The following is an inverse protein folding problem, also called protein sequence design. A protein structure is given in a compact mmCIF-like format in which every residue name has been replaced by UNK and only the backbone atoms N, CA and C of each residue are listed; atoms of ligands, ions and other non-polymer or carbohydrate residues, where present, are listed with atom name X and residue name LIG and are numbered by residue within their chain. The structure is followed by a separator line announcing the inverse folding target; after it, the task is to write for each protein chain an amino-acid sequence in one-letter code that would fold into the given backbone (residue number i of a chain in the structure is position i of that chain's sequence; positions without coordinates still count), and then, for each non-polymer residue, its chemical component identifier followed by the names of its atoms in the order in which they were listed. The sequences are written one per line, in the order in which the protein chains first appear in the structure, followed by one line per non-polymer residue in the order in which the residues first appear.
data_IF_347922037195
#
_entry.id   IF_347922037195
#
_cell.length_a   1.000
_cell.length_b   1.000
_cell.length_c   1.000
_cell.angle_alpha   90.00
_cell.angle_beta   90.00
_cell.angle_gamma   90.00
#
_symmetry.space_group_name_H-M   'P 1'
#
loop_
_entity.id
_entity.type
_entity.pdbx_description
1 polymer ?
#
# COMPACT_ATOMS: atom_id res chain seq x y z
N UNK A 1 -42.53 68.63 32.76
CA UNK A 1 -43.02 68.09 33.73
C UNK A 1 -43.69 66.34 32.95
N UNK A 2 -43.53 65.27 34.65
CA UNK A 2 -43.45 63.53 35.20
C UNK A 2 -42.42 63.03 34.41
N UNK A 3 -41.61 62.68 35.41
CA UNK A 3 -40.51 61.67 35.68
C UNK A 3 -41.47 60.25 35.91
N UNK A 4 -40.65 59.12 35.39
CA UNK A 4 -41.13 57.74 35.76
C UNK A 4 -40.64 57.37 36.66
N UNK A 5 -40.93 56.13 37.63
CA UNK A 5 -40.19 55.79 39.11
C UNK A 5 -39.00 54.75 38.51
N UNK A 6 -38.47 54.53 39.60
CA UNK A 6 -37.28 53.94 39.92
C UNK A 6 -37.65 52.69 40.10
N UNK A 7 -37.10 51.55 39.47
CA UNK A 7 -37.50 49.82 39.68
C UNK A 7 -35.91 49.74 40.13
N UNK A 8 -36.15 48.97 41.30
CA UNK A 8 -34.78 48.83 41.96
C UNK A 8 -34.17 47.15 41.52
N UNK A 9 -32.87 47.10 41.33
CA UNK A 9 -32.20 45.74 40.45
C UNK A 9 -31.84 44.87 41.48
N UNK A 10 -32.79 43.95 41.73
CA UNK A 10 -32.57 42.43 42.56
C UNK A 10 -31.24 41.98 42.15
N UNK A 11 -30.50 42.11 42.79
CA UNK A 11 -28.65 41.19 42.77
C UNK A 11 -29.61 40.11 42.69
N UNK A 12 -29.47 38.77 42.38
CA UNK A 12 -29.05 37.46 42.44
C UNK A 12 -27.56 36.66 42.50
N UNK A 13 -27.54 36.31 43.64
CA UNK A 13 -25.82 35.86 43.89
C UNK A 13 -26.20 34.31 43.40
N UNK A 14 -25.25 34.30 42.30
CA UNK A 14 -24.87 32.82 42.09
C UNK A 14 -24.81 31.70 43.54
N UNK A 15 -25.65 30.71 43.55
CA UNK A 15 -25.56 29.91 44.38
C UNK A 15 -24.22 28.43 44.01
N UNK A 16 -23.87 28.13 44.66
CA UNK A 16 -22.27 26.96 44.39
C UNK A 16 -23.49 26.07 44.99
N UNK A 17 -23.31 25.19 43.69
CA UNK A 17 -23.73 24.08 43.63
C UNK A 17 -22.81 22.77 44.40
N UNK A 18 -22.79 22.28 45.33
CA UNK A 18 -22.07 21.26 46.17
C UNK A 18 -22.41 20.27 45.21
N UNK A 19 -20.96 19.46 45.14
CA UNK A 19 -20.68 18.43 44.15
C UNK A 19 -21.17 16.82 45.13
N UNK A 20 -21.40 16.25 44.76
CA UNK A 20 -21.66 15.16 45.70
C UNK A 20 -20.26 14.61 45.91
N UNK A 21 -20.14 14.09 47.87
CA UNK A 21 -18.92 13.37 48.08
C UNK A 21 -18.59 12.08 47.66
N UNK A 22 -17.47 11.85 46.98
CA UNK A 22 -17.27 10.19 47.01
C UNK A 22 -17.84 9.48 47.99
N UNK A 23 -18.13 8.19 47.65
CA UNK A 23 -18.66 7.03 48.37
C UNK A 23 -17.09 6.57 49.33
N UNK A 24 -17.32 5.94 50.32
CA UNK A 24 -15.90 5.41 51.23
C UNK A 24 -15.66 3.95 50.63
N UNK A 25 -14.19 4.27 50.43
CA UNK A 25 -12.94 2.45 50.04
C UNK A 25 -13.59 1.92 50.48
N UNK A 26 -14.24 0.74 50.05
CA UNK A 26 -14.07 -0.74 50.51
C UNK A 26 -12.64 -1.22 50.35
N UNK A 27 -12.47 -1.95 51.15
CA UNK A 27 -11.01 -2.18 51.33
C UNK A 27 -10.58 -3.19 50.18
N UNK A 28 -8.94 -2.81 49.82
CA UNK A 28 -8.37 -3.81 49.28
C UNK A 28 -8.20 -4.89 49.61
N UNK A 29 -8.38 -6.17 48.78
CA UNK A 29 -7.98 -7.05 49.38
C UNK A 29 -6.24 -7.32 49.71
N UNK A 30 -5.76 -8.03 50.47
CA UNK A 30 -4.39 -8.11 50.83
C UNK A 30 -3.85 -8.89 49.48
N UNK A 31 -2.54 -8.40 49.30
CA UNK A 31 -1.88 -8.65 48.04
C UNK A 31 -1.30 -10.29 48.32
N UNK A 32 -1.85 -10.69 47.33
CA UNK A 32 -1.52 -12.27 47.14
C UNK A 32 0.11 -12.29 46.81
N UNK A 33 0.95 -12.93 47.69
CA UNK A 33 1.97 -13.34 47.09
C UNK A 33 2.47 -14.72 46.01
N UNK A 34 2.35 -13.84 44.75
CA UNK A 34 3.02 -15.12 43.99
C UNK A 34 4.38 -14.92 43.86
N UNK A 35 5.08 -16.21 43.42
CA UNK A 35 6.52 -16.31 43.61
C UNK A 35 6.94 -15.78 42.05
N UNK A 36 7.81 -14.26 42.64
CA UNK A 36 8.71 -13.60 41.62
C UNK A 36 9.10 -14.91 40.55
N UNK A 37 8.77 -15.28 39.69
CA UNK A 37 9.48 -15.82 38.49
C UNK A 37 10.45 -14.83 37.94
N UNK A 38 11.71 -14.89 37.94
CA UNK A 38 12.91 -13.96 36.65
C UNK A 38 11.65 -13.90 35.43
N UNK A 39 11.24 -12.82 34.92
CA UNK A 39 11.51 -12.84 33.06
C UNK A 39 12.77 -13.75 32.49
N UNK A 40 12.25 -14.83 31.80
CA UNK A 40 13.06 -15.34 31.16
C UNK A 40 13.54 -14.54 29.70
N UNK A 41 14.65 -13.89 29.39
CA UNK A 41 14.60 -13.28 28.63
C UNK A 41 14.13 -13.69 27.07
N UNK A 42 12.96 -13.29 26.67
CA UNK A 42 12.07 -13.86 25.44
C UNK A 42 13.66 -13.63 24.21
N UNK A 43 14.09 -14.35 24.32
CA UNK A 43 15.14 -14.58 22.84
C UNK A 43 14.44 -14.04 21.68
N UNK A 44 14.28 -13.18 21.10
CA UNK A 44 13.76 -13.03 19.81
C UNK A 44 14.54 -13.53 19.02
N UNK A 45 13.77 -14.87 18.62
CA UNK A 45 14.02 -16.12 17.50
C UNK A 45 13.60 -14.82 16.54
N UNK A 46 14.74 -14.47 15.47
CA UNK A 46 14.64 -14.08 14.46
C UNK A 46 13.86 -14.81 13.62
N UNK A 47 12.69 -14.67 13.17
CA UNK A 47 12.11 -15.21 12.03
C UNK A 47 12.90 -15.12 11.11
N UNK A 48 13.78 -16.10 10.97
CA UNK A 48 13.98 -15.70 9.37
C UNK A 48 13.35 -17.00 8.73
N UNK A 49 11.89 -16.18 7.92
CA UNK A 49 11.55 -17.65 6.94
C UNK A 49 12.43 -18.04 6.32
N UNK A 50 13.02 -19.75 6.60
CA UNK A 50 13.23 -20.48 5.36
C UNK A 50 12.34 -20.54 4.24
N UNK A 51 12.40 -19.84 3.73
CA UNK A 51 11.55 -20.05 2.21
C UNK A 51 11.93 -21.47 2.08
N UNK A 52 10.95 -22.98 1.95
CA UNK A 52 11.08 -24.29 1.81
C UNK A 52 12.10 -23.84 1.04
N UNK A 53 12.91 -24.89 1.02
CA UNK A 53 14.39 -25.46 -0.39
C UNK A 53 13.72 -26.32 -0.55
N UNK A 54 12.77 -25.75 -1.94
CA UNK A 54 12.60 -26.24 -2.92
C UNK A 54 13.52 -26.77 -4.02
N UNK A 55 13.86 -28.01 -4.23
CA UNK A 55 14.36 -28.43 -5.26
C UNK A 55 14.85 -27.28 -6.53
N UNK A 56 16.16 -27.06 -6.58
CA UNK A 56 16.60 -26.08 -7.79
C UNK A 56 16.38 -26.48 -9.16
N UNK A 57 15.92 -27.78 -8.96
CA UNK A 57 15.37 -28.36 -10.30
C UNK A 57 13.48 -28.26 -11.31
N UNK A 58 13.04 -28.09 -9.96
CA UNK A 58 11.77 -27.06 -10.12
C UNK A 58 11.32 -26.07 -9.33
N UNK A 59 12.37 -25.29 -10.41
CA UNK A 59 12.19 -23.87 -10.12
C UNK A 59 10.81 -23.42 -11.33
N UNK A 60 10.04 -23.07 -11.07
CA UNK A 60 8.97 -22.61 -11.63
C UNK A 60 9.18 -21.27 -12.00
N UNK A 61 9.67 -21.52 -13.63
CA UNK A 61 9.83 -19.85 -14.03
C UNK A 61 8.65 -19.23 -13.77
N UNK A 62 8.64 -18.22 -13.13
CA UNK A 62 7.59 -17.69 -12.94
C UNK A 62 7.66 -16.54 -14.39
N UNK A 63 6.42 -16.60 -14.52
CA UNK A 63 6.14 -15.84 -15.99
C UNK A 63 6.48 -14.14 -15.97
N UNK A 64 7.16 -13.96 -16.89
CA UNK A 64 7.41 -12.54 -16.73
C UNK A 64 6.27 -11.49 -16.73
N UNK A 65 5.71 -10.85 -15.92
CA UNK A 65 4.40 -9.53 -15.64
C UNK A 65 5.24 -8.41 -16.18
N UNK A 66 5.54 -7.96 -16.90
CA UNK A 66 6.17 -6.97 -17.22
C UNK A 66 5.07 -5.54 -16.97
N UNK A 67 3.59 -5.87 -17.32
CA UNK A 67 2.88 -4.55 -16.47
C UNK A 67 1.99 -5.32 -15.19
N UNK A 68 2.62 -5.82 -14.68
CA UNK A 68 2.67 -6.09 -12.88
C UNK A 68 3.52 -5.05 -12.10
N UNK A 69 2.26 -4.25 -11.33
CA UNK A 69 3.31 -3.03 -10.42
C UNK A 69 3.04 -2.92 -8.87
N UNK A 70 4.00 -3.74 -8.59
CA UNK A 70 3.87 -3.60 -6.82
C UNK A 70 3.90 -2.69 -5.87
N UNK A 71 3.26 -2.06 -4.97
CA UNK A 71 3.41 -0.37 -4.28
C UNK A 71 3.45 -1.45 -2.87
N UNK A 72 4.89 -1.22 -2.11
CA UNK A 72 4.42 -1.64 -0.42
C UNK A 72 5.45 -0.27 0.01
N UNK A 73 5.11 -0.03 1.38
CA UNK A 73 5.42 0.85 2.44
C UNK A 73 6.17 0.38 3.72
N UNK A 74 7.18 0.46 4.11
CA UNK A 74 7.66 0.17 5.58
C UNK A 74 6.93 0.83 6.52
N UNK A 75 5.36 1.58 6.13
CA UNK A 75 5.11 2.53 7.21
C UNK A 75 3.76 2.01 7.14
N UNK A 76 3.23 1.83 8.28
CA UNK A 76 1.57 1.78 7.86
C UNK A 76 0.83 2.98 7.98
N UNK A 77 -0.22 3.28 7.26
CA UNK A 77 -1.12 4.79 7.23
C UNK A 77 -0.53 5.52 6.92
N UNK A 78 0.26 6.02 5.70
CA UNK A 78 0.89 6.75 5.02
C UNK A 78 -0.02 7.01 3.95
N UNK A 79 -0.70 6.24 3.68
CA UNK A 79 -1.56 6.39 2.17
C UNK A 79 -1.21 5.60 0.91
N UNK A 80 -0.76 4.53 1.15
CA UNK A 80 -0.18 3.80 0.23
C UNK A 80 -1.31 3.51 -0.89
N UNK A 81 -2.41 2.95 -0.34
CA UNK A 81 -3.41 2.75 -0.90
C UNK A 81 -4.40 3.70 -1.82
N UNK A 82 -3.85 5.07 -1.00
CA UNK A 82 -4.63 5.99 -1.24
C UNK A 82 -3.43 6.35 -2.77
N UNK A 83 -2.54 6.58 -2.96
CA UNK A 83 -1.08 6.55 -3.80
C UNK A 83 -2.22 5.30 -4.96
N UNK A 84 -1.56 4.36 -4.95
CA UNK A 84 -2.11 3.01 -5.96
C UNK A 84 -3.28 3.67 -6.64
N UNK A 85 -4.93 4.26 -5.69
CA UNK A 85 -5.94 4.30 -6.33
C UNK A 85 -5.56 5.34 -7.38
N UNK A 86 -4.78 6.36 -6.99
CA UNK A 86 -4.31 8.00 -7.18
C UNK A 86 -3.65 7.44 -8.92
N UNK A 87 -2.66 6.30 -8.69
CA UNK A 87 -2.17 6.19 -9.91
C UNK A 87 -3.38 5.18 -11.20
N UNK A 88 -4.25 4.45 -10.51
CA UNK A 88 -4.59 3.79 -11.34
C UNK A 88 -6.01 4.73 -12.44
N UNK A 89 -6.29 5.39 -11.42
CA UNK A 89 -7.13 6.79 -11.91
C UNK A 89 -6.28 7.74 -12.98
N UNK A 90 -5.24 8.23 -12.47
CA UNK A 90 -4.65 8.85 -13.86
C UNK A 90 -3.73 8.13 -15.01
N UNK A 91 -3.89 6.75 -15.18
CA UNK A 91 -3.77 5.79 -15.65
C UNK A 91 -5.42 5.80 -16.56
N UNK A 92 -5.91 5.30 -15.91
CA UNK A 92 -7.27 4.99 -16.48
C UNK A 92 -7.87 6.65 -17.24
N UNK A 93 -7.98 8.11 -17.14
CA UNK A 93 -7.97 9.50 -17.51
C UNK A 93 -6.60 9.82 -18.63
N UNK A 94 -5.82 8.48 -18.89
CA UNK A 94 -5.07 8.88 -20.04
C UNK A 94 -5.37 7.50 -21.05
N UNK A 95 -6.67 6.45 -20.72
CA UNK A 95 -6.89 5.52 -21.68
C UNK A 95 -6.35 4.30 -21.43
N UNK A 96 -5.20 4.01 -20.59
CA UNK A 96 -4.86 2.79 -19.77
C UNK A 96 -5.48 2.15 -19.54
N UNK A 97 -6.21 0.90 -19.96
CA UNK A 97 -6.99 -0.42 -19.20
C UNK A 97 -6.03 -0.98 -18.01
N UNK A 98 -6.71 -0.97 -16.91
CA UNK A 98 -6.01 -1.29 -15.40
C UNK A 98 -7.03 -2.02 -14.72
N UNK A 99 -6.06 -2.81 -13.66
CA UNK A 99 -6.54 -3.20 -13.12
C UNK A 99 -6.13 -2.92 -11.33
N UNK A 100 -6.87 -2.84 -10.11
CA UNK A 100 -6.42 -2.73 -9.06
C UNK A 100 -6.83 -3.76 -8.18
N UNK A 101 -5.27 -4.31 -7.42
CA UNK A 101 -5.39 -5.72 -6.54
C UNK A 101 -5.43 -4.69 -5.78
N UNK A 102 -5.68 -5.86 -4.81
CA UNK A 102 -5.57 -5.39 -3.04
C UNK A 102 -5.18 -6.90 -2.51
N UNK A 103 -3.51 -6.86 -2.54
CA UNK A 103 -2.88 -7.61 -1.25
C UNK A 103 -2.62 -7.77 -0.44
N UNK A 104 -2.92 -6.75 0.51
CA UNK A 104 -2.57 -6.50 1.69
C UNK A 104 -3.52 -7.36 2.58
N UNK A 105 -3.39 -8.91 2.47
CA UNK A 105 -4.38 -9.36 2.86
C UNK A 105 -4.90 -8.95 4.69
N UNK A 106 -3.92 -9.08 5.39
CA UNK A 106 -4.22 -8.80 7.01
C UNK A 106 -4.74 -7.42 6.91
N UNK A 107 -4.34 -6.22 6.41
CA UNK A 107 -4.85 -4.83 6.41
C UNK A 107 -6.15 -4.54 5.14
N UNK A 108 -6.00 -5.46 4.07
CA UNK A 108 -7.40 -4.94 3.26
C UNK A 108 -8.57 -3.63 3.57
N UNK A 109 -8.69 -3.25 2.57
CA UNK A 109 -9.62 -2.31 2.75
C UNK A 109 -9.83 -1.42 1.48
N UNK A 110 -9.08 -1.50 0.47
CA UNK A 110 -9.39 -0.38 -0.43
C UNK A 110 -10.68 -0.72 -1.33
N UNK A 111 -11.46 -1.48 -1.41
CA UNK A 111 -12.78 -1.55 -1.72
C UNK A 111 -13.70 -0.36 -0.65
N UNK A 112 -13.12 -0.30 0.48
CA UNK A 112 -14.06 0.50 1.49
C UNK A 112 -13.30 2.13 0.92
N UNK A 113 -12.30 1.99 0.96
CA UNK A 113 -11.57 3.26 0.72
C UNK A 113 -11.99 3.85 -1.09
N UNK A 114 -12.49 2.88 -1.53
CA UNK A 114 -12.92 3.32 -3.17
C UNK A 114 -14.43 4.38 -3.02
N UNK A 115 -15.10 3.24 -1.89
CA UNK A 115 -16.31 3.61 -2.34
C UNK A 115 -17.03 2.53 -2.65
N UNK A 116 -16.57 1.24 -2.90
CA UNK A 116 -17.27 0.04 -3.70
C UNK A 116 -17.73 -1.36 -2.74
N UNK A 117 -17.60 -1.10 -1.34
CA UNK A 117 -17.79 -2.73 -0.71
C UNK A 117 -18.89 -2.99 -0.74
N UNK A 118 -19.76 -2.09 -1.56
CA UNK A 118 -21.42 -2.98 -1.56
C UNK A 118 -21.75 -2.96 -3.27
N UNK A 119 -20.70 -2.56 -4.16
CA UNK A 119 -20.93 -3.12 -5.62
C UNK A 119 -21.05 -4.46 -5.85
N UNK A 120 -21.77 -5.18 -6.24
CA UNK A 120 -22.05 -6.28 -6.97
C UNK A 120 -20.27 -6.99 -8.04
N UNK A 121 -20.16 -8.04 -7.08
CA UNK A 121 -18.56 -8.75 -7.58
C UNK A 121 -17.81 -9.49 -6.99
N UNK A 122 -16.86 -10.06 -7.67
CA UNK A 122 -16.25 -11.05 -6.60
C UNK A 122 -14.99 -10.18 -5.93
N UNK A 123 -14.84 -10.87 -4.37
CA UNK A 123 -13.61 -10.43 -4.22
C UNK A 123 -12.74 -11.52 -4.02
N UNK A 124 -11.17 -11.19 -3.79
CA UNK A 124 -9.98 -11.95 -3.33
C UNK A 124 -10.90 -13.43 -2.75
N UNK A 125 -11.76 -13.15 -1.74
CA UNK A 125 -12.27 -14.04 -0.83
C UNK A 125 -12.91 -15.71 -1.57
N UNK A 126 -13.57 -14.61 -2.85
CA UNK A 126 -14.74 -15.49 -3.82
C UNK A 126 -13.64 -16.63 -4.36
N UNK A 127 -12.80 -16.25 -4.67
CA UNK A 127 -11.75 -17.05 -5.82
C UNK A 127 -12.12 -18.50 -5.82
N UNK A 128 -11.62 -19.24 -6.60
CA UNK A 128 -11.77 -20.31 -6.59
C UNK A 128 -10.97 -20.68 -8.41
N UNK A 129 -9.87 -21.40 -7.95
CA UNK A 129 -8.87 -21.90 -8.91
C UNK A 129 -8.59 -23.29 -9.05
N UNK A 130 -9.40 -24.40 -8.93
CA UNK A 130 -8.99 -25.38 -8.15
C UNK A 130 -8.21 -26.10 -9.32
N UNK A 131 -7.69 -25.54 -10.44
CA UNK A 131 -6.51 -25.74 -11.72
C UNK A 131 -5.33 -25.10 -11.77
N UNK A 132 -5.52 -24.37 -11.01
CA UNK A 132 -4.23 -23.12 -10.83
C UNK A 132 -4.45 -22.19 -11.59
N UNK A 133 -5.76 -22.29 -12.47
CA UNK A 133 -5.66 -21.17 -13.66
C UNK A 133 -6.99 -20.45 -13.49
N UNK A 134 -7.07 -19.13 -14.01
CA UNK A 134 -8.54 -18.07 -14.16
C UNK A 134 -8.64 -17.66 -15.31
N UNK A 135 -9.54 -18.01 -16.08
CA UNK A 135 -9.49 -16.67 -17.13
C UNK A 135 -9.99 -15.28 -16.96
N UNK A 136 -8.96 -14.70 -17.51
CA UNK A 136 -8.66 -12.87 -17.28
C UNK A 136 -9.88 -12.66 -17.59
N UNK A 137 -10.61 -12.84 -18.57
CA UNK A 137 -11.84 -11.87 -19.85
C UNK A 137 -12.80 -11.93 -18.29
N UNK A 138 -12.64 -13.53 -18.35
CA UNK A 138 -14.47 -13.91 -17.39
C UNK A 138 -14.22 -13.26 -15.98
N UNK A 139 -12.48 -12.79 -15.54
CA UNK A 139 -12.25 -12.64 -14.21
C UNK A 139 -12.94 -10.84 -13.89
N UNK A 140 -12.39 -10.53 -15.31
CA UNK A 140 -12.39 -9.11 -14.89
C UNK A 140 -13.89 -8.81 -15.45
N UNK A 141 -15.07 -9.27 -15.43
CA UNK A 141 -16.88 -8.84 -15.99
C UNK A 141 -17.22 -9.85 -14.97
N UNK A 142 -16.78 -9.73 -13.54
CA UNK A 142 -17.01 -9.99 -12.53
C UNK A 142 -16.71 -9.69 -11.38
N UNK A 143 -15.78 -8.40 -12.18
CA UNK A 143 -14.86 -7.58 -11.01
C UNK A 143 -16.09 -6.36 -10.40
N UNK A 144 -15.33 -5.77 -9.88
CA UNK A 144 -16.77 -5.05 -9.13
C UNK A 144 -15.70 -3.69 -10.42
N UNK A 145 -16.17 -2.49 -10.64
CA UNK A 145 -15.62 -1.69 -11.07
C UNK A 145 -15.56 -0.21 -10.47
N UNK A 146 -14.68 1.08 -10.36
CA UNK A 146 -14.21 2.10 -10.04
C UNK A 146 -13.85 2.95 -10.89
N UNK A 147 -14.48 4.05 -11.15
CA UNK A 147 -14.70 4.61 -12.50
C UNK A 147 -14.87 3.54 -13.84
N UNK A 148 -13.41 4.03 -14.84
CA UNK A 148 -13.51 2.48 -15.89
C UNK A 148 -11.99 1.61 -15.43
N UNK A 149 -12.21 0.98 -14.01
CA UNK A 149 -11.10 0.37 -13.53
C UNK A 149 -11.49 -0.97 -13.09
N UNK A 150 -10.76 -2.26 -13.23
CA UNK A 150 -11.71 -3.10 -12.36
C UNK A 150 -10.66 -3.58 -11.23
N UNK A 151 -11.66 -3.71 -10.46
CA UNK A 151 -11.16 -3.90 -8.80
C UNK A 151 -11.31 -5.40 -7.72
N UNK A 152 -9.93 -6.25 -7.46
CA UNK A 152 -10.09 -7.29 -6.71
C UNK A 152 -9.77 -6.56 -5.68
N UNK A 153 -10.78 -6.91 -4.70
CA UNK A 153 -10.60 -6.32 -3.27
C UNK A 153 -10.33 -7.43 -2.41
N UNK A 154 -9.57 -7.13 -1.21
CA UNK A 154 -9.73 -8.04 -0.48
C UNK A 154 -11.02 -7.86 0.52
N UNK A 155 -11.72 -8.68 0.80
CA UNK A 155 -12.55 -8.22 1.90
C UNK A 155 -12.53 -9.58 3.17
N UNK A 156 -11.50 -9.22 3.77
CA UNK A 156 -11.29 -9.93 5.00
C UNK A 156 -12.11 -10.62 5.70
N UNK A 157 -13.44 -9.74 6.11
CA UNK A 157 -14.54 -9.64 6.87
C UNK A 157 -15.45 -11.16 5.99
N UNK A 158 -15.76 -11.12 4.76
CA UNK A 158 -15.95 -12.39 4.34
C UNK A 158 -16.03 -13.59 3.97
N UNK A 159 -14.70 -14.24 4.84
CA UNK A 159 -13.94 -15.64 4.31
C UNK A 159 -12.69 -15.50 5.06
N UNK A 160 -12.05 -17.03 4.78
CA UNK A 160 -10.77 -16.91 4.98
C UNK A 160 -10.17 -16.49 3.91
N UNK A 161 -8.71 -16.32 4.47
CA UNK A 161 -8.03 -15.68 2.72
C UNK A 161 -7.88 -16.44 1.89
N UNK A 162 -7.13 -15.53 0.56
CA UNK A 162 -6.96 -17.30 -0.22
C UNK A 162 -5.68 -17.61 -0.07
N UNK A 163 -5.38 -19.16 -0.63
CA UNK A 163 -4.21 -19.40 -0.83
C UNK A 163 -3.52 -18.91 -1.48
N UNK A 164 -1.87 -19.06 -1.55
CA UNK A 164 -1.57 -18.28 -2.28
C UNK A 164 -1.39 -18.72 -3.86
N UNK A 165 -1.54 -19.72 -4.05
CA UNK A 165 -1.38 -20.44 -5.49
C UNK A 165 -3.22 -19.47 -6.20
N UNK A 166 -3.97 -19.53 -5.64
CA UNK A 166 -5.31 -18.60 -5.87
C UNK A 166 -4.43 -16.95 -6.24
N UNK A 167 -4.16 -16.41 -5.14
CA UNK A 167 -3.59 -15.46 -5.60
C UNK A 167 -2.81 -15.07 -6.74
N UNK A 168 -1.63 -16.07 -7.12
CA UNK A 168 -0.90 -15.99 -8.25
C UNK A 168 -1.34 -16.48 -9.56
N UNK A 169 -2.80 -17.61 -9.16
CA UNK A 169 -3.53 -17.47 -10.22
C UNK A 169 -4.23 -15.87 -10.43
N UNK A 170 -4.72 -15.42 -10.00
CA UNK A 170 -5.66 -14.15 -9.54
C UNK A 170 -4.61 -13.15 -10.31
N UNK A 171 -3.72 -12.97 -10.20
CA UNK A 171 -2.44 -12.33 -10.67
C UNK A 171 -2.13 -12.52 -12.36
N UNK A 172 -2.05 -13.49 -12.62
CA UNK A 172 -1.91 -14.15 -13.81
C UNK A 172 -3.15 -13.37 -14.61
N UNK A 173 -4.27 -13.91 -14.39
CA UNK A 173 -5.52 -13.66 -14.91
C UNK A 173 -5.88 -12.31 -15.34
N UNK A 174 -5.14 -11.25 -14.14
CA UNK A 174 -5.44 -9.98 -14.37
C UNK A 174 -4.58 -9.16 -14.99
N UNK A 175 -2.89 -9.97 -14.97
CA UNK A 175 -1.98 -9.25 -16.23
C UNK A 175 -2.30 -9.98 -17.47
N UNK A 176 -3.47 -10.71 -17.88
CA UNK A 176 -3.57 -11.99 -19.47
C UNK A 176 -4.79 -10.51 -19.74
N UNK A 177 -5.21 -10.02 -18.82
CA UNK A 177 -6.99 -9.33 -19.34
C UNK A 177 -6.65 -7.93 -19.47
N UNK A 178 -5.58 -7.20 -18.67
CA UNK A 178 -5.51 -5.70 -18.20
C UNK A 178 -4.05 -5.74 -18.90
N UNK A 179 -4.00 -3.75 -19.45
CA UNK A 179 -2.87 -3.54 -19.96
C UNK A 179 -1.73 -3.41 -18.54
N UNK A 180 -2.45 -2.83 -17.52
CA UNK A 180 -1.73 -2.84 -16.59
C UNK A 180 -2.39 -3.17 -15.13
N UNK A 181 -1.41 -4.06 -14.23
CA UNK A 181 -2.00 -4.06 -12.92
C UNK A 181 -1.24 -3.61 -11.73
N UNK A 182 -1.93 -2.94 -11.10
CA UNK A 182 -1.30 -2.13 -9.44
C UNK A 182 -1.78 -3.14 -8.40
N UNK A 183 -0.76 -3.42 -7.59
CA UNK A 183 -0.73 -4.27 -6.65
C UNK A 183 -0.73 -3.28 -5.49
N UNK A 184 -1.49 -3.57 -4.53
CA UNK A 184 -1.34 -2.95 -3.00
C UNK A 184 -0.68 -3.83 -1.98
N UNK A 185 0.46 -3.42 -1.55
CA UNK A 185 0.84 -5.20 -1.35
C UNK A 185 1.24 -4.54 0.12
N UNK A 186 1.00 -3.68 1.00
CA UNK A 186 1.05 -3.01 2.06
C UNK A 186 2.79 -2.82 2.51
N UNK A 187 3.29 -3.89 3.76
CA UNK A 187 4.87 -3.64 4.05
C UNK A 187 5.52 -4.51 3.73
N UNK A 188 4.60 -5.67 2.52
CA UNK A 188 5.42 -6.50 1.70
C UNK A 188 6.03 -8.13 2.29
N UNK A 189 5.46 -7.91 3.00
CA UNK A 189 5.32 -9.73 3.83
C UNK A 189 5.19 -10.63 2.90
N UNK A 190 3.86 -10.56 1.83
CA UNK A 190 3.49 -11.44 1.08
C UNK A 190 4.69 -12.00 -0.19
N UNK A 191 6.10 -11.00 -0.14
CA UNK A 191 7.30 -11.43 -1.15
C UNK A 191 7.52 -12.69 -0.60
N UNK A 192 7.48 -13.14 0.13
CA UNK A 192 8.06 -14.72 0.25
C UNK A 192 6.87 -15.89 -0.08
N UNK A 193 5.85 -15.48 -0.56
CA UNK A 193 4.73 -16.50 -0.49
C UNK A 193 4.16 -16.14 -2.43
N UNK A 194 4.51 -15.11 -3.20
CA UNK A 194 4.22 -14.60 -3.86
C UNK A 194 5.33 -13.72 -5.07
N UNK A 195 6.04 -14.85 -5.53
CA UNK A 195 7.24 -14.34 -6.23
C UNK A 195 6.58 -13.80 -7.51
N UNK A 196 5.83 -13.62 -8.46
CA UNK A 196 5.05 -12.81 -9.17
C UNK A 196 5.20 -11.42 -8.90
N UNK A 197 4.88 -10.97 -7.32
CA UNK A 197 4.54 -9.48 -6.59
C UNK A 197 6.42 -9.29 -6.45
N UNK A 198 7.15 -10.00 -5.74
CA UNK A 198 8.30 -9.79 -5.69
C UNK A 198 8.89 -9.14 -6.89
N UNK A 199 9.16 -9.99 -7.95
CA UNK A 199 9.46 -9.81 -9.29
C UNK A 199 8.86 -8.94 -10.25
N UNK A 200 7.88 -8.38 -9.92
CA UNK A 200 6.80 -7.52 -9.88
C UNK A 200 7.58 -5.91 -10.07
N UNK A 201 7.37 -4.99 -10.91
CA UNK A 201 7.83 -3.55 -10.56
C UNK A 201 7.38 -3.04 -9.58
N UNK A 202 8.37 -2.97 -8.76
CA UNK A 202 7.65 -2.29 -7.21
C UNK A 202 8.54 -0.78 -7.30
N UNK A 203 7.19 -0.42 -6.53
CA UNK A 203 6.91 1.02 -6.02
C UNK A 203 6.87 1.79 -4.55
N UNK A 204 8.16 1.93 -4.21
CA UNK A 204 7.98 1.57 -2.40
C UNK A 204 7.68 3.51 -1.89
N UNK A 205 6.70 3.62 -1.50
CA UNK A 205 6.00 4.71 -1.05
C UNK A 205 6.86 5.04 0.69
N UNK A 206 7.80 6.03 0.55
CA UNK A 206 8.69 6.28 1.99
C UNK A 206 7.85 7.59 2.95
N UNK A 207 7.84 7.24 3.74
CA UNK A 207 7.55 8.79 4.56
C UNK A 207 8.75 9.54 4.86
N UNK A 208 8.73 10.98 4.59
CA UNK A 208 9.65 11.89 4.79
C UNK A 208 9.88 12.13 5.94
N UNK A 209 10.30 11.30 7.01
CA UNK A 209 10.59 11.51 8.78
C UNK A 209 11.95 10.49 8.89
N UNK A 210 12.53 11.35 9.32
CA UNK A 210 14.24 10.32 10.38
C UNK A 210 13.13 8.87 10.15
N UNK A 211 12.52 8.64 11.12
CA UNK A 211 12.15 7.06 11.17
C UNK A 211 11.04 6.19 9.85
N UNK A 212 10.80 7.49 9.33
CA UNK A 212 10.58 6.81 7.94
C UNK A 212 11.32 6.17 7.29
N UNK A 213 12.94 7.25 6.68
CA UNK A 213 13.98 6.78 5.69
C UNK A 213 14.62 5.90 6.58
N UNK A 214 15.01 5.34 7.98
CA UNK A 214 15.60 4.36 8.45
C UNK A 214 14.82 2.98 8.41
N UNK A 215 13.17 3.13 8.03
CA UNK A 215 12.88 1.83 7.35
C UNK A 215 12.50 1.93 6.32
N UNK A 216 12.78 2.52 5.39
CA UNK A 216 12.56 2.99 3.94
C UNK A 216 13.87 2.16 3.64
N UNK A 217 15.21 2.25 4.14
CA UNK A 217 16.59 1.26 4.20
C UNK A 217 16.55 0.30 4.32
N UNK A 218 15.73 -0.01 5.17
CA UNK A 218 16.21 -1.61 5.24
C UNK A 218 14.73 -2.45 4.48
N UNK A 219 13.87 -1.84 4.31
CA UNK A 219 12.90 -2.24 3.28
C UNK A 219 13.55 -2.65 1.93
N UNK A 220 14.55 -1.46 1.44
CA UNK A 220 14.58 -1.54 0.18
C UNK A 220 16.30 -2.78 0.33
N UNK A 221 16.41 -2.76 1.23
CA UNK A 221 17.76 -3.73 1.59
C UNK A 221 17.31 -5.51 1.47
N UNK A 222 15.94 -5.49 1.99
CA UNK A 222 15.13 -6.55 2.20
C UNK A 222 14.48 -7.01 1.05
N UNK A 223 13.85 -6.31 0.35
CA UNK A 223 13.43 -6.53 -1.61
C UNK A 223 14.60 -6.92 -2.05
N UNK A 224 15.75 -6.06 -2.03
CA UNK A 224 16.68 -6.84 -2.68
C UNK A 224 17.23 -7.34 -2.66
N UNK A 225 17.43 -7.95 -1.57
CA UNK A 225 17.71 -9.21 -0.96
C UNK A 225 17.39 -10.34 -1.68
N UNK A 226 15.75 -10.41 -1.32
CA UNK A 226 14.82 -11.31 -1.56
C UNK A 226 14.93 -11.46 -3.05
N UNK A 227 14.75 -10.24 -4.12
CA UNK A 227 14.91 -10.38 -5.69
C UNK A 227 15.99 -11.05 -5.97
N UNK A 228 17.28 -11.06 -4.94
CA UNK A 228 18.51 -11.27 -6.11
C UNK A 228 18.50 -13.08 -5.80
N UNK A 229 18.15 -13.75 -4.30
CA UNK A 229 18.00 -14.65 -3.94
C UNK A 229 17.17 -15.74 -4.90
N UNK A 230 16.02 -14.97 -5.16
CA UNK A 230 15.49 -15.59 -5.98
C UNK A 230 15.71 -15.70 -7.33
N UNK A 231 16.35 -14.53 -8.03
CA UNK A 231 16.50 -14.37 -9.14
C UNK A 231 17.38 -15.29 -9.46
N UNK A 232 18.72 -15.64 -8.39
CA UNK A 232 19.64 -17.14 -8.87
C UNK A 232 20.74 -16.05 -10.01
N UNK A 233 20.50 -16.89 -10.77
CA UNK A 233 21.81 -16.75 -12.10
C UNK A 233 21.08 -15.88 -13.31
N UNK A 234 19.47 -15.53 -12.93
CA UNK A 234 18.80 -14.37 -13.68
C UNK A 234 19.05 -13.33 -13.57
N UNK A 235 18.72 -11.79 -14.80
CA UNK A 235 18.45 -11.06 -14.52
C UNK A 235 18.02 -10.17 -13.40
N UNK A 236 18.10 -9.57 -12.22
CA UNK A 236 17.60 -9.16 -11.41
C UNK A 236 16.33 -8.04 -11.84
N UNK A 237 15.20 -7.93 -11.14
CA UNK A 237 14.33 -6.81 -11.74
C UNK A 237 14.76 -5.48 -11.55
N UNK A 238 14.14 -4.66 -12.66
CA UNK A 238 14.47 -3.35 -12.28
C UNK A 238 14.73 -2.54 -11.03
N UNK A 239 15.25 -1.49 -10.66
CA UNK A 239 15.66 -0.92 -9.24
C UNK A 239 14.23 -0.27 -8.78
N UNK A 240 13.88 -0.25 -7.80
CA UNK A 240 12.78 -0.17 -6.75
C UNK A 240 12.51 2.12 -6.95
N UNK A 241 11.22 1.95 -8.03
CA UNK A 241 10.66 3.37 -7.75
C UNK A 241 10.78 4.24 -6.50
N UNK A 242 11.34 5.02 -5.97
CA UNK A 242 11.15 5.28 -4.54
C UNK A 242 10.05 6.59 -4.43
N UNK A 243 8.70 6.80 -3.69
CA UNK A 243 7.65 8.33 -3.81
C UNK A 243 8.00 8.33 -2.35
N UNK A 244 8.65 9.73 -2.25
CA UNK A 244 7.82 10.33 -1.05
C UNK A 244 6.94 10.66 -0.64
N UNK A 245 6.51 10.56 0.80
CA UNK A 245 5.32 11.26 1.23
C UNK A 245 4.93 11.91 2.24
N UNK A 246 4.54 13.21 2.41
CA UNK A 246 4.62 14.37 3.84
C UNK A 246 3.82 13.55 4.66
N UNK A 247 4.35 13.26 5.64
CA UNK A 247 3.64 12.59 6.61
C UNK A 247 2.67 14.09 7.26
N UNK A 248 1.42 12.54 7.69
CA UNK A 248 0.36 12.99 8.03
C UNK A 248 0.14 13.80 9.54
N UNK A 249 -0.47 14.75 9.59
CA UNK A 249 -1.12 15.14 10.91
C UNK A 249 0.02 15.94 11.08
N UNK A 250 1.20 16.38 10.46
CA UNK A 250 1.91 17.27 10.85
C UNK A 250 1.36 18.94 10.66
N UNK A 251 1.29 19.72 12.07
CA UNK A 251 1.07 21.72 11.98
C UNK A 251 1.88 21.82 10.88
N UNK A 252 1.40 23.30 10.15
CA UNK A 252 2.28 23.64 9.26
C UNK A 252 3.33 24.79 9.68
N UNK A 253 2.97 25.12 10.79
CA UNK A 253 3.96 25.48 11.71
C UNK A 253 5.41 25.07 12.70
N UNK A 254 5.16 23.70 12.10
CA UNK A 254 6.27 22.24 12.59
C UNK A 254 6.58 21.91 11.10
N UNK A 255 6.27 22.34 10.07
CA UNK A 255 7.26 21.90 8.81
C UNK A 255 8.51 22.15 8.98
N UNK A 256 9.44 22.91 9.69
CA UNK A 256 10.82 22.65 9.91
C UNK A 256 11.51 20.87 10.10
N UNK A 257 10.29 20.14 10.64
CA UNK A 257 10.71 18.59 11.55
C UNK A 257 10.55 17.93 10.11
N UNK A 258 10.15 18.37 9.21
CA UNK A 258 10.37 17.24 7.79
C UNK A 258 11.66 17.32 7.37
N UNK A 259 12.19 16.11 7.02
CA UNK A 259 13.27 16.01 6.21
C UNK A 259 13.33 16.58 4.89
N UNK A 260 14.60 17.29 4.11
CA UNK A 260 14.35 18.05 3.10
C UNK A 260 14.79 16.63 1.87
N UNK A 261 14.14 16.95 0.96
CA UNK A 261 14.16 15.75 0.06
C UNK A 261 15.46 15.34 -0.64
N UNK A 262 16.52 16.17 -0.35
CA UNK A 262 17.85 16.04 -0.80
C UNK A 262 18.58 15.39 0.16
N UNK A 263 18.06 15.67 1.39
CA UNK A 263 18.53 14.95 2.52
C UNK A 263 18.25 13.76 2.21
N UNK A 264 16.57 13.21 1.90
CA UNK A 264 16.35 11.73 1.63
C UNK A 264 17.29 11.01 0.63
N UNK A 265 17.33 11.80 -0.68
CA UNK A 265 17.93 11.56 -1.79
C UNK A 265 19.29 11.00 -1.05
N UNK A 266 20.27 11.60 -0.67
CA UNK A 266 21.69 11.44 -0.03
C UNK A 266 21.60 9.94 0.93
N UNK A 267 20.62 10.03 2.26
CA UNK A 267 20.72 8.97 3.01
C UNK A 267 19.90 7.48 1.73
N UNK A 268 18.87 7.82 1.35
CA UNK A 268 18.57 6.55 0.22
C UNK A 268 19.70 5.72 -0.42
N UNK A 269 20.65 6.83 -1.26
CA UNK A 269 21.27 6.68 -2.23
C UNK A 269 20.34 6.32 -3.30
N UNK A 270 19.27 6.55 -3.41
CA UNK A 270 18.39 6.19 -4.83
C UNK A 270 17.99 7.47 -5.44
N UNK A 271 17.27 7.62 -6.61
CA UNK A 271 16.63 8.74 -7.05
C UNK A 271 15.03 8.47 -6.46
N UNK A 272 14.77 10.05 -5.96
CA UNK A 272 13.51 9.97 -5.54
C UNK A 272 12.18 10.28 -6.17
N UNK A 273 11.54 10.12 -6.46
CA UNK A 273 9.94 11.10 -6.51
C UNK A 273 9.18 11.62 -5.48
N UNK A 274 8.65 12.92 -5.74
CA UNK A 274 7.60 13.44 -4.70
C UNK A 274 8.10 14.67 -3.74
N UNK A 275 8.03 15.17 -2.78
CA UNK A 275 7.35 14.29 -1.94
C UNK A 275 5.60 14.66 -2.55
N UNK A 276 4.73 13.97 -2.25
CA UNK A 276 3.35 13.34 -2.51
C UNK A 276 3.01 14.47 -1.50
N UNK A 277 2.23 15.41 -1.74
CA UNK A 277 1.83 16.27 -0.35
C UNK A 277 0.54 16.16 0.01
N UNK A 278 0.46 16.36 1.38
CA UNK A 278 -0.52 15.73 2.23
C UNK A 278 -1.79 16.74 1.68
N UNK A 279 -3.06 15.93 1.42
CA UNK A 279 -3.98 16.63 0.86
C UNK A 279 -5.06 16.59 1.64
N UNK A 280 -5.39 17.70 2.51
CA UNK A 280 -6.86 17.48 4.11
C UNK A 280 -8.15 17.23 2.92
N UNK A 281 -8.39 17.55 2.10
CA UNK A 281 -9.87 17.50 1.42
C UNK A 281 -10.00 15.97 1.25
N UNK A 282 -8.90 15.49 0.06
CA UNK A 282 -8.92 14.23 0.24
C UNK A 282 -9.10 13.08 1.15
N UNK A 283 -8.40 13.14 2.31
CA UNK A 283 -8.59 12.79 3.46
C UNK A 283 -9.89 12.86 4.36
N UNK A 284 -10.50 14.09 4.00
CA UNK A 284 -11.80 14.44 4.88
C UNK A 284 -12.87 13.57 3.75
N UNK A 285 -12.77 13.30 2.51
CA UNK A 285 -13.86 12.96 1.55
C UNK A 285 -13.87 11.13 2.08
N UNK A 286 -12.50 10.98 1.97
CA UNK A 286 -12.09 9.18 2.42
C UNK A 286 -12.90 8.95 3.84
N UNK A 287 -12.55 9.56 4.63
CA UNK A 287 -12.99 9.41 5.97
C UNK A 287 -14.37 9.72 6.16
N UNK A 288 -14.92 10.59 5.20
CA UNK A 288 -17.12 10.84 5.06
C UNK A 288 -17.18 9.48 4.17
N UNK A 289 -16.35 8.55 3.89
CA UNK A 289 -16.76 7.45 2.90
C UNK A 289 -17.28 7.58 1.22
N UNK A 290 -16.63 9.18 0.85
CA UNK A 290 -16.82 9.66 -0.38
C UNK A 290 -16.03 9.17 -1.40
N UNK A 291 -15.12 8.50 -1.14
CA UNK A 291 -14.04 7.67 -1.65
C UNK A 291 -12.90 8.73 -2.17
N UNK A 292 -12.61 8.43 -3.84
CA UNK A 292 -11.07 9.05 -4.30
C UNK A 292 -12.09 9.31 -5.70
N UNK A 293 -12.79 10.86 -5.88
CA UNK A 293 -13.13 11.55 -6.60
C UNK A 293 -12.04 12.23 -8.10
N UNK A 294 -10.98 12.33 -8.18
CA UNK A 294 -9.95 12.87 -8.52
C UNK A 294 -8.39 13.26 -7.60
N UNK A 295 -8.00 13.47 -8.73
CA UNK A 295 -6.11 13.73 -8.18
C UNK A 295 -6.55 15.31 -7.80
N UNK A 296 -5.62 15.31 -6.47
CA UNK A 296 -5.64 16.30 -6.07
C UNK A 296 -4.82 17.05 -6.80
N UNK A 297 -4.77 18.85 -7.04
CA UNK A 297 -4.37 19.57 -8.10
C UNK A 297 -2.61 19.68 -7.43
N UNK A 298 -2.21 19.46 -5.54
CA UNK A 298 -1.30 19.84 -5.63
C UNK A 298 -0.39 18.30 -5.59
N UNK A 299 -0.76 17.30 -6.34
CA UNK A 299 0.21 15.85 -6.03
C UNK A 299 0.23 15.83 -7.76
N UNK A 300 -1.04 16.39 -8.20
CA UNK A 300 -0.65 16.32 -10.34
C UNK A 300 0.63 15.71 -10.70
N UNK A 301 1.59 16.99 -10.45
CA UNK A 301 3.06 16.93 -11.22
C UNK A 301 3.89 15.17 -10.59
N UNK A 302 3.45 15.25 -9.38
CA UNK A 302 4.13 13.90 -8.92
C UNK A 302 3.05 12.81 -9.35
N UNK A 303 1.76 12.75 -9.24
CA UNK A 303 1.72 11.57 -9.96
C UNK A 303 1.87 11.19 -11.59
N UNK A 304 1.81 12.05 -12.30
CA UNK A 304 1.91 12.02 -13.83
C UNK A 304 3.38 11.71 -13.93
N UNK A 305 4.21 12.21 -12.56
CA UNK A 305 5.29 11.61 -13.20
C UNK A 305 6.02 10.43 -13.24
N UNK A 306 5.19 9.82 -11.89
CA UNK A 306 5.17 8.67 -11.37
C UNK A 306 4.56 7.51 -12.81
N UNK A 307 3.41 7.71 -13.29
CA UNK A 307 2.63 7.12 -14.38
C UNK A 307 3.66 7.00 -15.09
N UNK A 308 4.08 8.26 -16.09
CA UNK A 308 5.06 8.86 -17.06
C UNK A 308 6.51 7.59 -16.87
N UNK A 309 6.98 7.09 -15.35
CA UNK A 309 8.08 6.21 -15.43
C UNK A 309 7.57 4.83 -15.24
N UNK A 310 5.94 4.92 -15.18
CA UNK A 310 5.74 3.38 -15.27
C UNK A 310 5.22 2.92 -16.50
N UNK A 311 5.11 3.88 -17.62
CA UNK A 311 4.88 3.49 -19.19
C UNK A 311 6.16 3.26 -20.10
N UNK A 312 6.88 4.41 -19.08
CA UNK A 312 8.28 4.45 -20.49
C UNK A 312 8.90 2.86 -19.95
N UNK A 313 9.05 2.67 -18.64
CA UNK A 313 9.89 1.57 -18.27
C UNK A 313 9.30 0.12 -19.18
N UNK A 314 8.36 0.36 -19.13
CA UNK A 314 7.37 -0.87 -20.20
C UNK A 314 7.85 -0.93 -22.07
N UNK A 315 7.87 0.20 -22.56
CA UNK A 315 8.85 0.75 -23.64
C UNK A 315 10.17 -0.06 -24.05
N UNK A 316 11.05 0.50 -22.83
CA UNK A 316 12.38 0.02 -22.68
C UNK A 316 12.57 -1.46 -23.01
N UNK A 317 11.69 -2.21 -22.13
CA UNK A 317 11.35 -4.23 -21.96
C UNK A 317 11.00 -4.32 -23.10
N UNK A 318 10.09 -3.51 -23.76
CA UNK A 318 9.76 -4.59 -24.72
C UNK A 318 10.62 -4.39 -26.18
N UNK A 319 11.41 -3.05 -26.48
CA UNK A 319 12.21 -2.69 -27.14
C UNK A 319 13.79 -3.68 -27.00
N UNK A 320 14.12 -3.96 -25.90
CA UNK A 320 15.35 -4.65 -25.57
C UNK A 320 15.12 -6.53 -25.90
N UNK A 321 13.78 -7.14 -25.99
CA UNK A 321 12.98 -8.29 -26.94
C UNK A 321 13.50 -8.40 -28.14
N UNK A 322 12.91 -7.19 -28.64
CA UNK A 322 12.67 -6.73 -29.93
C UNK A 322 14.40 -6.87 -30.93
N UNK A 323 15.14 -5.93 -29.77
CA UNK A 323 16.77 -5.79 -30.51
C UNK A 323 17.27 -7.57 -30.12
N UNK A 324 17.02 -8.47 -28.99
CA UNK A 324 17.54 -9.73 -29.18
C UNK A 324 17.07 -10.53 -30.35
N UNK A 325 15.86 -10.30 -30.91
CA UNK A 325 15.22 -11.27 -31.73
C UNK A 325 15.64 -11.06 -32.94
N UNK A 326 16.12 -9.75 -33.30
CA UNK A 326 16.70 -9.37 -34.75
C UNK A 326 18.49 -9.69 -34.80
N UNK A 327 19.14 -9.61 -33.57
CA UNK A 327 20.44 -10.14 -33.76
C UNK A 327 21.10 -11.84 -33.77
N UNK A 328 19.97 -12.61 -33.93
CA UNK A 328 20.51 -14.08 -34.25
C UNK A 328 20.58 -14.58 -35.19
N UNK A 329 19.84 -13.91 -36.37
CA UNK A 329 20.21 -14.19 -37.33
C UNK A 329 20.89 -13.88 -38.90
N UNK A 330 21.98 -13.44 -38.06
CA UNK A 330 23.12 -13.05 -39.50
C UNK A 330 24.50 -13.86 -38.85
N UNK A 331 24.75 -14.74 -38.93
CA UNK A 331 25.90 -15.43 -38.87
C UNK A 331 25.88 -16.84 -39.74
N UNK A 332 26.27 -17.15 -40.66
CA UNK A 332 26.15 -18.29 -41.93
C UNK A 332 26.49 -17.84 -43.14
N UNK A 333 27.97 -17.97 -42.97
CA UNK A 333 28.29 -18.74 -44.02
C UNK A 333 28.80 -17.82 -45.43
N UNK A 334 30.37 -18.19 -46.31
CA UNK A 334 31.32 -19.15 -46.21
C UNK A 334 32.06 -18.92 -45.96
#
# INVERSE_FOLDING_TARGET
MTSPPNTARTQMSPGRSRLPSPPPATGLPAPINHPTQRPQAVTHTAYTARIPSEDPRNAIVTPDHPNLVAFSSPSGGIGLSTLTALIALNLSEQGVDCALLDADIPNGGLGILLGIEHEPGLCLQDLDAPLGHIDGKALNRELPHWEDINVLACASWRGSAPEHWEMRAAIQALCEANSMVLADIGDGDIWGHVPELLMARQVVAVELTVLGLARAKAHLARLRCLQRDYAGNNDPPDEPIVILMEPRGVPKRLTPSTIATTEAVSYLGDDVLGPLRNAPKLCADILDGLGIAAVPKSNRATIQALTDQLLNGRKSKNGRIRTRRNGKEHHGLP
#
